data_IF_860868371977
#
_entry.id   IF_860868371977
#
_cell.length_a   1.000
_cell.length_b   1.000
_cell.length_c   1.000
_cell.angle_alpha   90.00
_cell.angle_beta   90.00
_cell.angle_gamma   90.00
#
_symmetry.space_group_name_H-M   'P 1'
#
loop_
_entity.id
_entity.type
_entity.pdbx_description
1 polymer ?
#
# COMPACT_ATOMS: atom_id res chain seq x y z
N UNK A 1 -1.54 -6.48 39.28
CA UNK A 1 -1.83 -6.74 38.35
C UNK A 1 -2.40 -5.71 37.53
N UNK A 2 -1.19 -5.41 36.62
CA UNK A 2 -1.32 -4.19 35.82
C UNK A 2 -2.24 -4.70 34.54
N UNK A 3 -3.35 -4.30 34.39
CA UNK A 3 -4.13 -4.56 33.35
C UNK A 3 -3.75 -3.97 32.03
N UNK A 4 -3.29 -4.20 30.86
CA UNK A 4 -2.91 -3.60 29.70
C UNK A 4 -4.07 -2.90 29.49
N UNK A 5 -4.27 -1.56 29.64
CA UNK A 5 -5.34 -0.98 28.45
C UNK A 5 -5.10 -1.38 26.99
N UNK A 6 -6.04 -1.99 26.24
CA UNK A 6 -6.34 -1.98 25.18
C UNK A 6 -6.30 -0.59 24.48
N UNK A 7 -5.56 -0.23 24.38
CA UNK A 7 -5.11 0.88 23.00
C UNK A 7 -6.13 0.79 21.66
N UNK A 8 -7.03 1.42 22.22
CA UNK A 8 -8.54 1.62 21.05
C UNK A 8 -8.13 2.82 20.20
N UNK A 9 -7.94 2.57 18.90
CA UNK A 9 -7.39 3.67 18.14
C UNK A 9 -9.00 4.73 18.45
N UNK A 10 -8.60 6.13 18.24
CA UNK A 10 -9.43 6.81 18.21
C UNK A 10 -10.21 7.13 17.14
N UNK A 11 -11.28 7.38 17.04
CA UNK A 11 -12.14 7.50 15.80
C UNK A 11 -11.69 9.13 15.32
N UNK A 12 -11.12 10.03 14.49
CA UNK A 12 -11.96 11.12 14.68
C UNK A 12 -12.52 11.55 13.43
N UNK A 13 -13.65 12.21 13.58
CA UNK A 13 -14.30 12.85 12.35
C UNK A 13 -13.59 14.07 11.42
N UNK A 14 -13.96 13.84 10.25
CA UNK A 14 -13.12 14.45 9.05
C UNK A 14 -14.39 14.89 8.41
N UNK A 15 -14.30 16.19 7.90
CA UNK A 15 -15.19 17.12 7.00
C UNK A 15 -14.31 17.45 5.27
N UNK A 16 -14.85 17.17 4.35
CA UNK A 16 -13.92 17.26 3.17
C UNK A 16 -15.31 17.54 2.05
N UNK A 17 -14.87 18.52 1.18
CA UNK A 17 -15.97 18.51 0.01
C UNK A 17 -15.09 17.77 -1.18
N UNK A 18 -16.33 17.47 -1.73
CA UNK A 18 -15.99 16.84 -3.29
C UNK A 18 -17.09 16.63 -4.11
N UNK A 19 -16.74 16.66 -5.67
CA UNK A 19 -17.23 16.66 -6.46
C UNK A 19 -18.35 15.70 -6.23
N UNK A 20 -19.78 16.18 -6.54
CA UNK A 20 -21.32 15.47 -6.95
C UNK A 20 -20.75 14.07 -7.88
N UNK A 21 -19.87 14.42 -8.79
CA UNK A 21 -19.73 13.31 -9.32
C UNK A 21 -19.16 12.33 -8.38
N UNK A 22 -18.26 12.26 -7.91
CA UNK A 22 -17.64 11.30 -6.81
C UNK A 22 -18.47 10.73 -5.88
N UNK A 23 -19.18 11.81 -5.43
CA UNK A 23 -19.98 11.40 -4.95
C UNK A 23 -21.41 10.05 -5.00
N UNK A 24 -21.95 10.55 -6.13
CA UNK A 24 -22.36 9.48 -6.96
C UNK A 24 -21.52 8.01 -7.27
N UNK A 25 -20.61 8.47 -7.51
CA UNK A 25 -19.83 7.15 -7.88
C UNK A 25 -19.58 6.23 -6.46
N UNK A 26 -19.47 6.58 -5.47
CA UNK A 26 -19.37 5.70 -4.10
C UNK A 26 -20.27 6.12 -3.58
N UNK A 27 -21.59 6.09 -3.71
CA UNK A 27 -23.22 6.02 -3.47
C UNK A 27 -23.22 4.70 -4.19
N UNK A 28 -22.77 4.43 -6.04
CA UNK A 28 -23.45 3.43 -6.71
C UNK A 28 -22.56 2.09 -5.86
N UNK A 29 -20.76 2.37 -5.72
CA UNK A 29 -19.99 1.40 -4.75
C UNK A 29 -20.51 0.39 -4.07
N UNK A 30 -21.08 1.67 -3.31
CA UNK A 30 -21.50 1.19 -2.08
C UNK A 30 -23.15 0.22 -2.23
N UNK A 31 -23.99 0.82 -2.78
CA UNK A 31 -24.99 -0.08 -2.93
C UNK A 31 -24.50 -1.68 -3.45
N UNK A 32 -23.70 -1.46 -4.59
CA UNK A 32 -23.10 -2.74 -5.36
C UNK A 32 -22.73 -3.73 -4.00
N UNK A 33 -22.08 -3.43 -3.10
CA UNK A 33 -21.20 -3.87 -1.90
C UNK A 33 -21.77 -4.14 -1.31
N UNK A 34 -23.36 -3.98 -0.90
CA UNK A 34 -24.21 -4.04 -0.07
C UNK A 34 -23.35 -3.54 1.31
N UNK A 35 -22.97 -2.02 1.49
CA UNK A 35 -22.22 -1.35 2.39
C UNK A 35 -22.70 -0.32 2.46
N UNK A 36 -22.36 0.55 3.41
CA UNK A 36 -22.64 1.96 3.55
C UNK A 36 -21.23 3.29 3.17
N UNK A 37 -21.58 3.92 3.09
CA UNK A 37 -20.71 4.85 2.37
C UNK A 37 -19.33 5.49 2.74
N UNK A 38 -19.43 5.51 4.03
CA UNK A 38 -17.90 5.54 5.26
C UNK A 38 -17.34 4.60 5.01
N UNK A 39 -17.80 3.37 4.99
CA UNK A 39 -16.77 1.79 3.87
C UNK A 39 -16.11 2.04 3.09
N UNK A 40 -16.90 2.78 2.27
CA UNK A 40 -16.09 2.95 0.51
C UNK A 40 -15.21 3.89 0.86
N UNK A 41 -15.46 5.02 1.50
CA UNK A 41 -14.58 6.27 1.89
C UNK A 41 -13.03 5.64 2.33
N UNK A 42 -13.29 4.72 3.93
CA UNK A 42 -12.08 4.05 4.94
C UNK A 42 -11.70 3.08 3.99
N UNK A 43 -11.66 2.09 3.12
CA UNK A 43 -11.29 1.43 2.20
C UNK A 43 -10.61 2.19 1.30
N UNK A 44 -11.40 3.26 0.66
CA UNK A 44 -10.64 4.10 -0.66
C UNK A 44 -9.26 4.88 0.20
N UNK A 45 -9.47 5.55 1.63
CA UNK A 45 -8.46 6.00 2.35
C UNK A 45 -7.38 5.35 2.44
N UNK A 46 -7.39 4.30 2.73
CA UNK A 46 -6.61 2.74 3.74
C UNK A 46 -5.68 2.56 2.51
N UNK A 47 -6.31 2.28 1.64
CA UNK A 47 -5.81 1.34 0.39
C UNK A 47 -5.00 2.41 -0.49
N UNK A 48 -5.34 4.32 -0.40
CA UNK A 48 -4.33 5.25 -1.04
C UNK A 48 -3.30 5.46 0.28
N UNK A 49 -3.57 5.20 1.26
CA UNK A 49 -2.08 5.36 1.96
C UNK A 49 -1.27 4.36 2.21
N UNK A 50 -2.27 2.95 2.44
CA UNK A 50 -0.75 1.77 1.74
C UNK A 50 -0.59 1.76 1.01
N UNK A 51 -0.68 1.84 0.20
CA UNK A 51 -0.24 1.72 -1.74
C UNK A 51 0.93 2.85 -1.68
N UNK A 52 0.85 4.24 -1.21
CA UNK A 52 1.78 5.20 -1.22
C UNK A 52 2.75 5.17 0.03
N UNK A 53 2.44 4.99 1.27
CA UNK A 53 3.61 4.20 2.11
C UNK A 53 4.62 3.46 1.72
N UNK A 54 4.07 2.37 1.23
CA UNK A 54 4.52 0.74 0.51
C UNK A 54 5.77 1.92 -0.45
N UNK A 55 5.41 2.23 -1.35
CA UNK A 55 6.22 3.16 -2.94
C UNK A 55 7.23 4.00 -2.04
N UNK A 56 6.70 5.03 -0.97
CA UNK A 56 7.65 5.70 -0.32
C UNK A 56 9.13 4.64 0.39
N UNK A 57 8.42 4.38 1.12
CA UNK A 57 9.11 3.04 2.00
C UNK A 57 10.22 2.35 0.66
N UNK A 58 9.82 1.77 -0.38
CA UNK A 58 11.04 0.88 -1.09
C UNK A 58 12.12 2.04 -2.16
N UNK A 59 11.33 3.03 -2.09
CA UNK A 59 12.47 3.92 -2.49
C UNK A 59 13.34 4.64 -1.57
N UNK A 60 12.86 5.28 -0.77
CA UNK A 60 13.57 5.06 0.66
C UNK A 60 15.16 3.95 0.90
N UNK A 61 14.23 3.00 0.89
CA UNK A 61 15.38 1.89 0.81
C UNK A 61 16.28 1.65 0.06
N UNK A 62 15.71 1.96 -1.45
CA UNK A 62 16.57 2.13 -2.58
C UNK A 62 17.84 2.93 -2.43
N UNK A 63 17.45 4.03 -2.16
CA UNK A 63 18.17 4.75 -1.75
C UNK A 63 19.64 4.53 -0.71
N UNK A 64 18.65 4.41 0.47
CA UNK A 64 19.81 3.84 1.32
C UNK A 64 20.79 2.61 0.99
N UNK A 65 20.36 1.82 0.04
CA UNK A 65 21.22 0.58 -0.75
C UNK A 65 22.34 1.65 -1.66
N UNK A 66 21.79 2.21 -2.08
CA UNK A 66 22.79 2.96 -3.17
C UNK A 66 24.15 3.72 -2.36
N UNK A 67 23.10 4.26 -0.97
CA UNK A 67 24.61 5.09 -0.37
C UNK A 67 25.34 4.12 -0.10
N UNK A 68 25.00 2.61 0.49
CA UNK A 68 25.78 1.96 1.31
C UNK A 68 26.48 0.78 0.08
N UNK A 69 26.30 1.27 -1.34
CA UNK A 69 26.60 -0.25 -1.94
C UNK A 69 26.56 -1.24 -2.17
N UNK A 70 25.23 -1.29 -1.35
CA UNK A 70 24.40 -2.90 -1.86
C UNK A 70 23.44 -2.56 -2.73
N UNK A 71 24.18 -2.50 -4.18
CA UNK A 71 23.68 -2.89 -5.59
C UNK A 71 24.67 -4.01 -6.18
N UNK A 72 23.67 -4.22 -7.16
CA UNK A 72 24.48 -5.35 -7.92
C UNK A 72 24.64 -4.70 -9.79
N UNK A 73 25.52 -5.06 -10.66
CA UNK A 73 25.17 -4.80 -12.55
C UNK A 73 24.40 -5.12 -12.58
N UNK A 74 24.18 -4.90 -13.83
CA UNK A 74 22.76 -5.14 -14.64
C UNK A 74 23.28 -6.80 -15.56
N UNK A 75 24.88 -6.58 -15.13
CA UNK A 75 25.45 -7.74 -16.04
C UNK A 75 25.12 -8.59 -15.16
N UNK A 76 25.76 -8.57 -14.05
CA UNK A 76 25.45 -9.37 -12.66
C UNK A 76 24.14 -10.25 -12.25
N UNK A 77 23.00 -9.05 -12.62
CA UNK A 77 21.78 -9.77 -12.44
C UNK A 77 21.33 -10.76 -13.31
N UNK A 78 21.73 -10.19 -14.68
CA UNK A 78 21.25 -10.82 -15.99
C UNK A 78 21.61 -12.30 -15.93
N UNK A 79 23.08 -12.47 -15.77
CA UNK A 79 23.75 -13.71 -15.70
C UNK A 79 23.47 -15.08 -14.52
N UNK A 80 22.66 -13.98 -13.37
CA UNK A 80 22.43 -14.67 -12.07
C UNK A 80 21.21 -15.18 -12.56
N UNK A 81 20.07 -14.44 -13.33
CA UNK A 81 18.96 -15.22 -13.87
C UNK A 81 19.15 -16.05 -14.95
N UNK A 82 19.92 -16.20 -15.85
CA UNK A 82 20.29 -17.47 -17.16
C UNK A 82 20.22 -18.25 -16.18
N UNK A 83 21.22 -18.85 -15.47
CA UNK A 83 21.78 -19.63 -14.42
C UNK A 83 20.61 -20.12 -13.94
N UNK A 84 19.81 -19.82 -13.37
CA UNK A 84 18.49 -19.96 -12.43
C UNK A 84 17.48 -20.19 -13.29
N UNK A 85 17.42 -19.81 -14.66
CA UNK A 85 16.37 -20.51 -15.59
C UNK A 85 16.57 -22.05 -16.24
N UNK A 86 18.20 -21.97 -16.02
CA UNK A 86 18.63 -22.92 -16.77
C UNK A 86 19.00 -24.29 -15.72
N UNK A 87 18.67 -23.91 -14.77
CA UNK A 87 18.90 -25.27 -13.60
C UNK A 87 17.42 -25.66 -13.15
N UNK A 88 16.25 -25.11 -13.84
CA UNK A 88 14.87 -24.87 -13.36
C UNK A 88 14.26 -25.97 -14.35
N UNK A 89 14.94 -26.55 -15.27
CA UNK A 89 14.95 -27.80 -16.40
C UNK A 89 14.61 -28.83 -15.78
N UNK A 90 14.20 -29.41 -14.34
CA UNK A 90 13.69 -30.76 -14.23
C UNK A 90 12.82 -30.94 -13.32
#
# INVERSE_FOLDING_TARGET
MNTSTKNSEQKEQISFRIASSEKRRIERLAQALNRDKTFVFTEAISHYLDLNEWQIAGIQEGLEDLEHGRVVSQEEIEDEWRRKSEGSVD
#
